data_IF_548489347973
#
_entry.id   IF_548489347973
#
_cell.length_a   1.000
_cell.length_b   1.000
_cell.length_c   1.000
_cell.angle_alpha   90.00
_cell.angle_beta   90.00
_cell.angle_gamma   90.00
#
_symmetry.space_group_name_H-M   'P 1'
#
loop_
_entity.id
_entity.type
_entity.pdbx_description
1 polymer ?
#
# COMPACT_ATOMS: atom_id res chain seq x y z
N UNK A 1 2.81 -3.40 -32.58
CA UNK A 1 1.86 -3.78 -32.99
C UNK A 1 1.76 -3.34 -34.84
N UNK A 2 1.14 -4.28 -35.84
CA UNK A 2 1.06 -3.80 -37.15
C UNK A 2 -0.44 -3.05 -36.83
N UNK A 3 -0.62 -2.00 -37.53
CA UNK A 3 -1.47 -1.17 -37.80
C UNK A 3 -1.91 -0.26 -39.03
N UNK A 4 -2.74 -0.62 -39.56
CA UNK A 4 -3.92 -0.11 -40.75
C UNK A 4 -4.32 0.67 -40.80
N UNK A 5 -3.88 1.74 -41.74
CA UNK A 5 -4.78 3.22 -42.05
C UNK A 5 -6.29 2.95 -42.20
N UNK A 6 -6.86 3.82 -42.13
CA UNK A 6 -8.46 3.51 -41.41
C UNK A 6 -9.06 3.24 -40.42
N UNK A 7 -8.43 2.68 -39.35
CA UNK A 7 -9.03 2.22 -38.55
C UNK A 7 -8.03 3.18 -37.12
N UNK A 8 -9.35 3.22 -35.96
CA UNK A 8 -8.47 4.26 -34.58
C UNK A 8 -8.55 3.59 -33.80
N UNK A 9 -6.12 3.87 -33.69
CA UNK A 9 -5.96 3.04 -32.53
C UNK A 9 -5.37 4.23 -31.29
N UNK A 10 -5.95 5.34 -31.58
CA UNK A 10 -5.54 6.07 -30.65
C UNK A 10 -4.34 7.20 -30.58
N UNK A 11 -3.95 7.92 -29.64
CA UNK A 11 -2.69 8.67 -29.65
C UNK A 11 -1.40 8.08 -29.80
N UNK A 12 -0.72 7.92 -30.49
CA UNK A 12 0.83 7.19 -30.45
C UNK A 12 1.64 7.87 -31.36
N UNK A 13 2.98 7.24 -31.60
CA UNK A 13 4.24 7.30 -32.18
C UNK A 13 4.05 6.06 -33.38
N UNK A 14 3.86 6.55 -34.40
CA UNK A 14 4.06 5.79 -35.60
C UNK A 14 5.21 5.52 -36.07
N UNK A 15 5.66 4.36 -36.81
CA UNK A 15 6.50 4.22 -37.78
C UNK A 15 5.78 3.25 -38.87
N UNK A 16 6.06 3.73 -40.38
CA UNK A 16 6.23 3.21 -41.58
C UNK A 16 6.72 2.15 -41.65
N UNK A 17 5.89 0.91 -41.96
CA UNK A 17 7.02 -0.49 -42.30
C UNK A 17 7.58 -0.34 -43.32
N UNK A 18 7.57 0.92 -44.26
CA UNK A 18 8.46 0.83 -45.86
C UNK A 18 9.30 2.08 -46.03
N UNK A 19 9.34 2.43 -45.22
CA UNK A 19 10.31 4.06 -45.24
C UNK A 19 10.96 4.17 -43.82
N UNK A 20 10.46 3.68 -42.64
CA UNK A 20 10.93 3.63 -41.60
C UNK A 20 11.08 5.44 -40.86
N UNK A 21 10.00 5.94 -41.47
CA UNK A 21 9.53 7.35 -40.53
C UNK A 21 9.01 7.39 -39.51
N UNK A 22 8.95 8.06 -38.82
CA UNK A 22 8.25 8.09 -37.24
C UNK A 22 7.30 9.42 -37.42
N UNK A 23 6.35 9.48 -36.82
CA UNK A 23 5.41 10.63 -36.71
C UNK A 23 4.83 10.28 -35.56
N UNK A 24 4.53 11.44 -34.70
CA UNK A 24 3.74 11.36 -33.85
C UNK A 24 2.45 11.75 -33.81
N UNK A 25 1.25 11.42 -33.55
CA UNK A 25 -0.18 11.70 -34.50
C UNK A 25 -1.12 12.10 -33.21
N UNK A 26 -1.55 12.67 -33.14
CA UNK A 26 -2.87 13.15 -31.98
C UNK A 26 -4.28 12.20 -32.02
N UNK A 27 -4.41 12.04 -33.11
CA UNK A 27 -5.23 11.83 -34.06
C UNK A 27 -5.22 10.12 -35.01
N UNK A 28 -5.85 9.77 -35.92
CA UNK A 28 -5.44 8.55 -36.49
C UNK A 28 -5.67 8.94 -37.97
N UNK A 29 -6.42 10.64 -37.80
CA UNK A 29 -6.75 10.73 -39.62
C UNK A 29 -5.87 11.06 -40.32
N UNK A 30 -4.46 11.44 -39.76
CA UNK A 30 -3.47 11.51 -40.43
C UNK A 30 -2.73 10.75 -40.96
N UNK A 31 -2.64 9.53 -40.71
CA UNK A 31 -1.76 8.32 -40.43
C UNK A 31 -1.25 8.31 -42.11
N UNK A 32 -1.91 8.51 -42.72
CA UNK A 32 -2.03 8.52 -44.50
C UNK A 32 -0.84 9.60 -44.63
N UNK A 33 -0.51 10.70 -43.74
CA UNK A 33 0.44 11.61 -44.03
C UNK A 33 1.76 12.12 -43.45
N UNK A 34 2.30 10.21 -43.30
CA UNK A 34 3.07 9.84 -42.12
C UNK A 34 4.04 10.03 -43.49
N UNK A 35 3.61 9.21 -44.69
CA UNK A 35 5.21 9.47 -45.51
C UNK A 35 4.41 9.43 -47.07
N UNK A 36 5.22 10.18 -47.87
CA UNK A 36 4.84 10.12 -49.27
C UNK A 36 5.02 8.65 -50.56
N UNK A 37 5.37 7.66 -49.42
CA UNK A 37 5.78 7.07 -49.90
C UNK A 37 4.44 5.64 -50.28
N UNK A 38 3.34 5.80 -49.92
CA UNK A 38 2.07 5.11 -49.69
C UNK A 38 1.92 3.65 -49.67
N UNK A 39 2.82 4.14 -48.12
CA UNK A 39 2.41 2.48 -47.72
C UNK A 39 0.71 2.49 -46.44
N UNK A 40 0.22 1.60 -45.83
CA UNK A 40 -0.89 1.48 -45.40
C UNK A 40 -0.53 0.95 -43.93
N UNK A 41 0.45 0.07 -43.68
CA UNK A 41 1.08 -0.78 -42.55
C UNK A 41 1.93 0.47 -42.06
N UNK A 42 1.84 -0.01 -40.61
CA UNK A 42 2.58 0.96 -39.58
C UNK A 42 2.80 0.11 -38.27
N UNK A 43 4.20 0.29 -37.39
CA UNK A 43 4.63 -0.41 -36.53
C UNK A 43 4.11 1.25 -35.21
N UNK A 44 3.15 0.56 -34.31
CA UNK A 44 3.25 1.52 -33.38
C UNK A 44 3.38 1.08 -31.83
N UNK A 45 4.54 1.40 -30.87
CA UNK A 45 4.79 0.72 -29.77
C UNK A 45 3.69 1.16 -28.85
N UNK A 46 2.92 -0.33 -28.31
CA UNK A 46 1.56 0.47 -27.62
C UNK A 46 2.08 0.55 -25.92
N UNK A 47 1.96 1.64 -25.81
CA UNK A 47 2.18 1.95 -24.28
C UNK A 47 1.35 2.13 -23.64
N UNK A 48 0.27 1.16 -22.60
CA UNK A 48 -0.54 1.55 -21.86
C UNK A 48 -0.25 2.46 -20.40
N UNK A 49 -0.35 3.61 -20.69
CA UNK A 49 -0.54 4.63 -19.67
C UNK A 49 -1.45 3.71 -18.45
N UNK A 50 -1.00 3.30 -17.16
CA UNK A 50 -1.95 3.19 -15.86
C UNK A 50 -3.00 4.26 -15.45
N UNK A 51 -3.99 3.82 -15.65
CA UNK A 51 -4.63 5.02 -15.04
C UNK A 51 -4.65 5.45 -13.82
N UNK A 52 -4.68 6.32 -12.90
CA UNK A 52 -4.62 6.75 -11.65
C UNK A 52 -6.55 5.87 -10.87
N UNK A 53 -7.02 5.96 -11.48
CA UNK A 53 -8.20 5.12 -11.24
C UNK A 53 -8.27 3.86 -10.23
N UNK A 54 -7.42 2.84 -10.74
CA UNK A 54 -6.50 1.51 -10.74
C UNK A 54 -6.04 1.92 -9.28
N UNK A 55 -5.59 2.64 -9.04
CA UNK A 55 -4.79 2.86 -7.65
C UNK A 55 -5.40 3.31 -6.76
N UNK A 56 -6.80 4.26 -7.07
CA UNK A 56 -7.97 4.71 -6.25
C UNK A 56 -8.71 3.79 -5.42
N UNK A 57 -8.96 2.77 -7.11
CA UNK A 57 -9.80 1.52 -6.39
C UNK A 57 -9.42 0.87 -5.64
N UNK A 58 -7.75 0.33 -5.53
CA UNK A 58 -7.54 -0.64 -4.69
C UNK A 58 -7.20 0.16 -3.78
N UNK A 59 -6.86 1.55 -3.42
CA UNK A 59 -7.05 1.83 -1.74
C UNK A 59 -7.96 2.37 -0.92
N UNK A 60 -9.33 2.15 -2.02
CA UNK A 60 -10.48 1.59 -1.14
C UNK A 60 -10.52 0.09 -0.74
N UNK A 61 -9.83 -0.75 -1.71
CA UNK A 61 -10.27 -2.10 -1.14
C UNK A 61 -9.47 -2.55 0.19
N UNK A 62 -8.06 -1.45 0.16
CA UNK A 62 -7.36 -2.02 1.13
C UNK A 62 -7.85 -1.79 2.34
N UNK A 63 -7.87 -0.10 2.39
CA UNK A 63 -8.70 0.21 3.61
C UNK A 63 -10.23 -0.75 4.07
N UNK A 64 -11.00 -0.99 3.34
CA UNK A 64 -12.19 -2.11 4.02
C UNK A 64 -11.65 -2.97 4.13
N UNK A 65 -10.32 -3.92 3.77
CA UNK A 65 -9.41 -4.81 4.01
C UNK A 65 -9.45 -4.71 5.57
N UNK A 66 -8.67 -2.98 5.79
CA UNK A 66 -8.22 -2.82 7.16
C UNK A 66 -9.47 -2.79 8.16
N UNK A 67 -10.20 -1.79 7.33
CA UNK A 67 -11.16 -2.02 9.00
C UNK A 67 -12.08 -3.27 9.17
N UNK A 68 -12.19 -3.78 7.99
CA UNK A 68 -12.79 -5.30 8.53
C UNK A 68 -12.02 -6.72 9.56
N UNK A 69 -10.62 -6.32 9.04
CA UNK A 69 -9.60 -7.19 9.85
C UNK A 69 -9.74 -6.50 11.26
N UNK A 70 -9.62 -5.53 11.69
CA UNK A 70 -9.60 -4.48 13.00
C UNK A 70 -10.78 -5.11 13.39
N UNK A 71 -11.91 -5.08 13.18
CA UNK A 71 -13.17 -5.74 13.72
C UNK A 71 -12.97 -6.89 13.89
N UNK A 72 -12.61 -7.62 13.21
CA UNK A 72 -12.26 -9.30 13.30
C UNK A 72 -11.11 -9.59 14.31
N UNK A 73 -10.33 -8.76 14.71
CA UNK A 73 -8.95 -8.79 15.48
C UNK A 73 -9.91 -8.35 17.00
N UNK A 74 -9.92 -7.77 17.44
CA UNK A 74 -10.78 -6.46 18.51
C UNK A 74 -12.00 -6.88 18.54
N UNK A 75 -13.18 -6.97 18.03
CA UNK A 75 -14.26 -7.80 18.35
C UNK A 75 -14.86 -8.93 18.18
N UNK A 76 -14.01 -9.95 17.49
CA UNK A 76 -13.94 -11.33 17.26
C UNK A 76 -13.42 -11.92 17.97
N UNK A 77 -11.89 -11.41 18.33
CA UNK A 77 -10.59 -12.14 18.92
C UNK A 77 -10.20 -12.96 17.97
N UNK A 78 -9.91 -12.63 16.34
CA UNK A 78 -9.79 -13.34 15.48
C UNK A 78 -8.23 -13.01 15.08
N UNK A 79 -7.18 -13.21 16.20
CA UNK A 79 -5.54 -13.38 15.81
C UNK A 79 -4.92 -13.13 14.63
N UNK A 80 -5.58 -14.20 13.76
CA UNK A 80 -4.90 -14.26 11.82
C UNK A 80 -5.29 -13.50 11.36
N UNK A 81 -6.05 -12.22 11.47
CA UNK A 81 -6.33 -11.23 11.04
C UNK A 81 -5.12 -9.61 11.61
N UNK A 82 -4.06 -10.03 12.11
CA UNK A 82 -3.23 -9.09 12.44
C UNK A 82 -2.53 -9.32 11.08
N UNK A 83 -2.21 -10.66 10.65
CA UNK A 83 -1.11 -11.07 9.22
C UNK A 83 -1.90 -9.97 8.14
N UNK A 84 -3.46 -10.26 7.83
CA UNK A 84 -4.14 -9.54 7.28
C UNK A 84 -4.11 -8.20 7.25
N UNK A 85 -3.87 -7.67 8.16
CA UNK A 85 -3.43 -5.70 8.64
C UNK A 85 -1.93 -5.87 8.07
N UNK A 86 -0.85 -6.49 8.37
CA UNK A 86 0.61 -6.13 7.82
C UNK A 86 0.30 -6.13 6.78
N UNK A 87 0.05 -7.22 6.13
CA UNK A 87 -0.06 -7.20 4.47
C UNK A 87 -0.35 -6.33 3.83
N UNK A 88 -1.58 -5.66 4.11
CA UNK A 88 -2.34 -4.63 3.36
C UNK A 88 -1.42 -2.76 3.99
N UNK A 89 -1.05 -2.84 5.07
CA UNK A 89 -0.35 -2.03 5.35
C UNK A 89 1.22 -2.06 4.87
N UNK A 90 1.67 -3.26 4.63
CA UNK A 90 3.09 -3.54 3.65
C UNK A 90 2.78 -2.77 1.99
N UNK A 91 1.28 -3.39 1.46
CA UNK A 91 1.42 -2.85 0.23
C UNK A 91 0.73 -1.63 0.18
N UNK A 92 0.23 -0.60 1.07
CA UNK A 92 -0.26 0.83 1.25
C UNK A 92 0.96 1.53 1.33
N UNK A 93 1.88 1.16 2.15
CA UNK A 93 2.72 2.16 2.90
C UNK A 93 4.22 1.86 1.94
N UNK A 94 4.91 0.54 2.23
CA UNK A 94 6.03 -0.09 1.92
C UNK A 94 6.26 -0.10 0.45
N UNK A 95 5.55 -1.30 -0.05
CA UNK A 95 5.82 -1.79 -1.43
C UNK A 95 5.43 -0.65 -2.31
N UNK A 96 4.17 -0.22 -2.39
CA UNK A 96 4.24 0.66 -3.68
C UNK A 96 2.94 2.24 -3.71
N UNK A 97 4.51 2.87 -3.06
CA UNK A 97 3.42 4.36 -2.99
C UNK A 97 2.54 5.35 -3.42
N UNK A 98 2.34 4.60 -5.11
CA UNK A 98 1.84 5.37 -5.59
C UNK A 98 0.10 5.19 -5.19
N UNK A 99 -0.09 4.12 -3.87
CA UNK A 99 -1.36 3.76 -4.22
C UNK A 99 -1.74 5.00 -3.27
N UNK A 100 -1.05 5.11 -2.11
CA UNK A 100 -1.17 6.15 -1.12
C UNK A 100 -1.44 7.34 -1.56
N UNK A 101 -0.46 7.33 -2.61
CA UNK A 101 -0.73 8.43 -3.22
C UNK A 101 -1.35 9.45 -4.16
N UNK A 102 -2.39 8.25 -5.00
CA UNK A 102 -3.56 8.55 -5.52
C UNK A 102 -4.45 10.04 -4.64
N UNK A 103 -4.38 9.26 -3.27
CA UNK A 103 -4.93 10.28 -2.24
C UNK A 103 -4.58 11.41 -1.74
N UNK A 104 -3.50 11.05 -1.53
CA UNK A 104 -2.28 11.55 -0.57
C UNK A 104 -1.09 12.48 -1.27
N UNK A 105 -0.73 12.79 -2.16
CA UNK A 105 0.19 13.59 -3.22
C UNK A 105 1.62 13.53 -2.84
N UNK A 106 1.79 13.87 -1.17
CA UNK A 106 3.37 13.74 -0.66
C UNK A 106 2.45 12.99 1.13
N UNK A 107 2.12 12.05 1.25
CA UNK A 107 2.48 10.73 2.45
C UNK A 107 3.04 11.70 3.49
N UNK A 108 2.85 12.01 4.39
CA UNK A 108 3.04 12.15 5.93
C UNK A 108 2.57 12.24 7.04
N UNK A 109 3.09 11.39 7.79
CA UNK A 109 3.14 10.90 9.54
C UNK A 109 3.08 12.02 10.66
N UNK A 110 2.55 11.78 11.59
CA UNK A 110 3.11 12.36 12.85
C UNK A 110 3.88 10.99 13.13
N UNK A 111 5.24 11.69 13.94
CA UNK A 111 6.48 10.94 14.04
C UNK A 111 6.33 10.75 15.76
N UNK A 112 6.63 9.96 16.01
CA UNK A 112 6.08 9.00 17.44
C UNK A 112 6.78 9.94 18.36
N UNK A 113 6.27 9.94 19.84
CA UNK A 113 6.71 10.69 20.76
C UNK A 113 7.98 10.90 21.23
N UNK A 114 8.74 9.42 21.18
CA UNK A 114 10.15 9.30 21.63
C UNK A 114 10.39 9.06 23.31
N UNK A 115 9.17 8.59 23.88
CA UNK A 115 8.91 8.12 25.02
C UNK A 115 9.17 6.75 24.74
N UNK A 116 10.56 6.43 25.20
CA UNK A 116 11.28 4.98 25.22
C UNK A 116 10.55 4.15 26.42
N UNK A 117 10.30 3.05 26.40
CA UNK A 117 9.54 2.08 27.70
C UNK A 117 10.61 0.83 27.85
N UNK A 118 10.69 0.89 28.89
CA UNK A 118 12.03 -0.31 29.35
C UNK A 118 10.76 -1.23 29.61
N UNK A 119 11.23 -2.14 28.67
CA UNK A 119 10.83 -3.40 29.02
C UNK A 119 10.74 -4.57 29.88
N UNK A 120 9.83 -5.56 30.42
CA UNK A 120 10.73 -6.52 31.61
C UNK A 120 11.88 -7.27 31.35
N UNK A 121 12.28 -7.45 29.94
CA UNK A 121 13.78 -7.64 29.76
C UNK A 121 14.93 -6.44 28.62
N UNK A 122 15.83 -7.06 28.46
CA UNK A 122 16.58 -6.55 28.54
C UNK A 122 16.27 -5.58 26.71
N UNK A 123 15.26 -4.58 26.46
CA UNK A 123 14.75 -3.68 25.63
C UNK A 123 14.03 -2.72 26.07
N UNK A 124 14.52 -1.81 25.07
CA UNK A 124 13.42 -0.78 25.33
C UNK A 124 12.19 -0.96 23.74
N UNK A 125 11.42 -0.11 24.10
CA UNK A 125 10.43 -0.11 22.74
C UNK A 125 9.84 1.88 22.91
N UNK A 126 8.99 1.83 21.52
CA UNK A 126 7.61 3.07 21.96
C UNK A 126 6.33 1.80 22.25
N UNK A 127 5.91 2.63 22.81
CA UNK A 127 4.37 2.23 22.94
C UNK A 127 3.57 2.37 22.05
N UNK A 128 2.78 1.90 21.23
CA UNK A 128 1.68 2.02 20.90
C UNK A 128 1.12 3.23 20.27
N UNK A 129 0.53 3.91 21.44
CA UNK A 129 -0.25 4.56 21.92
C UNK A 129 0.97 5.97 21.81
N UNK A 130 1.73 5.76 21.54
CA UNK A 130 2.76 6.65 21.58
C UNK A 130 3.53 6.87 20.04
N UNK A 131 3.15 6.08 19.17
CA UNK A 131 3.47 5.76 18.04
C UNK A 131 3.43 7.15 16.77
N UNK A 132 2.44 7.97 17.68
CA UNK A 132 1.88 9.19 16.63
C UNK A 132 1.81 10.19 17.65
N UNK A 133 2.18 11.44 17.41
CA UNK A 133 2.74 12.41 18.41
C UNK A 133 1.76 13.61 17.47
N UNK A 134 0.35 13.73 17.81
CA UNK A 134 0.15 14.69 17.01
C UNK A 134 -0.08 16.47 17.89
N UNK A 135 0.71 16.39 18.13
CA UNK A 135 1.30 17.54 18.78
C UNK A 135 2.39 18.34 17.67
N UNK A 136 3.31 17.07 17.08
CA UNK A 136 4.22 17.46 16.48
C UNK A 136 4.39 17.61 14.80
N UNK A 137 5.11 18.09 13.88
CA UNK A 137 4.87 18.32 12.54
C UNK A 137 5.01 17.16 11.79
N UNK A 138 3.90 16.87 10.71
CA UNK A 138 4.09 15.94 9.77
C UNK A 138 5.27 15.49 9.03
N UNK A 139 6.06 14.00 9.52
CA UNK A 139 7.47 13.98 8.61
C UNK A 139 6.78 12.89 7.32
N UNK A 140 7.34 13.17 6.32
CA UNK A 140 7.58 12.19 4.78
C UNK A 140 7.21 10.78 5.43
N UNK A 141 6.81 9.97 4.38
CA UNK A 141 6.54 8.69 4.77
C UNK A 141 7.77 7.78 5.06
N UNK A 142 8.60 8.08 4.48
CA UNK A 142 10.04 7.78 4.20
C UNK A 142 10.72 7.17 5.27
N UNK A 143 10.58 8.66 5.95
CA UNK A 143 11.66 9.06 7.30
C UNK A 143 10.45 8.51 8.39
N UNK A 144 8.85 8.35 8.24
CA UNK A 144 8.21 7.70 9.47
C UNK A 144 8.66 6.12 9.42
N UNK A 145 8.75 5.42 7.83
CA UNK A 145 8.77 4.52 8.43
C UNK A 145 9.99 3.99 8.54
N UNK A 146 11.32 4.55 8.92
CA UNK A 146 12.77 4.70 8.99
C UNK A 146 12.93 5.13 10.72
N UNK A 147 11.72 5.29 11.57
CA UNK A 147 12.00 5.88 12.72
C UNK A 147 11.75 4.19 14.10
N UNK A 148 13.24 4.02 14.17
CA UNK A 148 13.39 3.19 15.53
C UNK A 148 12.18 3.09 16.47
N UNK A 149 11.65 2.06 16.38
CA UNK A 149 10.62 2.29 18.04
C UNK A 149 10.89 0.56 18.93
N UNK A 150 12.07 0.26 18.31
CA UNK A 150 12.73 -0.97 19.45
C UNK A 150 14.21 -0.57 19.77
N UNK A 151 14.87 -1.12 20.95
CA UNK A 151 15.96 -1.39 21.06
C UNK A 151 16.43 -2.86 21.86
N UNK A 152 17.58 -3.26 21.33
CA UNK A 152 18.11 -4.56 22.33
C UNK A 152 19.56 -4.41 22.06
N UNK A 153 20.25 -5.17 23.60
CA UNK A 153 21.63 -5.29 22.81
C UNK A 153 22.00 -6.73 21.92
N UNK A 154 20.74 -7.30 21.73
CA UNK A 154 20.67 -8.42 21.21
C UNK A 154 21.06 -8.40 19.45
N UNK A 155 20.42 -7.13 19.18
CA UNK A 155 20.13 -7.35 17.78
C UNK A 155 19.85 -5.52 17.46
N UNK A 156 20.18 -5.33 15.64
CA UNK A 156 19.92 -4.24 15.10
C UNK A 156 18.59 -3.09 15.75
N UNK A 157 18.88 -1.77 16.27
CA UNK A 157 17.41 -1.35 16.30
C UNK A 157 16.22 -1.57 15.01
N UNK A 158 15.36 -1.72 15.68
CA UNK A 158 13.90 -1.59 14.61
C UNK A 158 13.27 -1.19 14.40
N UNK A 159 13.02 -0.61 13.08
CA UNK A 159 12.22 0.58 12.95
C UNK A 159 10.72 -0.22 11.98
N UNK A 160 9.81 1.34 11.97
CA UNK A 160 8.40 0.88 11.73
C UNK A 160 8.31 0.05 10.69
N UNK A 161 9.21 -0.06 9.69
CA UNK A 161 8.92 -0.78 8.35
C UNK A 161 9.13 -2.39 8.77
N UNK A 162 10.20 -2.62 9.34
CA UNK A 162 10.73 -4.07 9.84
C UNK A 162 9.31 -4.82 10.80
N UNK A 163 8.76 -3.83 11.79
CA UNK A 163 7.76 -4.33 12.25
C UNK A 163 6.41 -4.79 11.42
N UNK A 164 6.27 -3.87 9.93
CA UNK A 164 4.90 -4.20 9.54
C UNK A 164 5.86 -5.64 8.81
N UNK A 165 6.98 -5.59 8.16
CA UNK A 165 7.69 -6.53 7.68
C UNK A 165 7.82 -8.12 7.98
N UNK A 166 7.80 -7.87 9.44
CA UNK A 166 8.17 -8.98 10.29
C UNK A 166 6.87 -9.84 10.47
N UNK A 167 5.81 -9.10 10.69
CA UNK A 167 4.32 -9.62 10.53
C UNK A 167 3.61 -10.03 9.43
N UNK A 168 4.09 -9.25 8.29
CA UNK A 168 3.62 -10.06 6.74
C UNK A 168 4.33 -10.68 6.63
N UNK A 169 5.30 -11.08 6.91
CA UNK A 169 6.48 -12.22 6.65
C UNK A 169 6.62 -13.47 7.58
N UNK A 170 5.46 -13.94 8.55
CA UNK A 170 5.12 -14.22 9.80
C UNK A 170 5.19 -15.53 9.06
N UNK A 171 4.27 -16.34 8.12
CA UNK A 171 3.66 -17.46 7.72
C UNK A 171 4.38 -17.72 6.30
N UNK A 172 5.66 -17.34 5.88
CA UNK A 172 6.81 -17.58 4.74
C UNK A 172 6.41 -17.20 3.59
N UNK A 173 6.76 -16.96 2.63
CA UNK A 173 6.47 -16.76 0.90
C UNK A 173 7.28 -18.32 0.48
N UNK A 174 7.34 -18.58 -0.74
CA UNK A 174 7.70 -19.55 -1.34
C UNK A 174 8.74 -20.34 -0.82
N UNK A 175 9.35 -19.93 0.10
CA UNK A 175 10.57 -19.89 0.51
C UNK A 175 10.76 -20.15 1.93
N UNK A 176 10.47 -21.27 3.10
CA UNK A 176 10.62 -21.12 4.50
C UNK A 176 11.96 -21.46 4.97
N UNK A 177 12.58 -20.36 5.30
CA UNK A 177 13.61 -20.63 5.99
C UNK A 177 13.07 -20.87 7.56
N UNK A 178 13.95 -21.81 7.87
CA UNK A 178 13.76 -22.59 9.10
C UNK A 178 13.96 -21.64 10.78
N UNK A 179 14.66 -20.78 10.48
CA UNK A 179 14.91 -20.23 11.30
C UNK A 179 14.41 -18.50 10.81
N UNK A 180 13.71 -17.83 11.89
CA UNK A 180 13.19 -16.44 12.05
C UNK A 180 14.06 -16.03 13.07
N UNK A 181 14.77 -14.61 12.79
CA UNK A 181 15.60 -13.63 13.15
C UNK A 181 14.90 -13.24 14.74
N UNK A 182 15.54 -13.15 15.71
CA UNK A 182 15.19 -12.71 17.48
C UNK A 182 14.67 -11.61 16.96
N UNK A 183 14.90 -10.43 15.94
CA UNK A 183 14.43 -9.43 16.07
C UNK A 183 13.06 -9.08 15.39
N UNK A 184 12.69 -10.54 14.27
CA UNK A 184 11.63 -11.04 13.74
C UNK A 184 10.57 -11.46 14.48
N UNK A 185 11.07 -12.16 15.56
CA UNK A 185 10.24 -13.02 16.69
C UNK A 185 10.00 -11.90 18.00
N UNK A 186 10.61 -11.16 18.30
CA UNK A 186 10.41 -9.70 19.01
C UNK A 186 8.71 -9.23 18.42
N UNK A 187 8.88 -8.96 17.13
CA UNK A 187 8.13 -7.76 16.81
C UNK A 187 6.98 -8.71 16.75
N UNK A 188 7.45 -9.86 16.30
CA UNK A 188 5.85 -10.60 15.93
C UNK A 188 4.89 -11.26 17.70
N UNK A 189 5.93 -11.40 18.88
CA UNK A 189 5.88 -12.13 20.03
C UNK A 189 5.39 -11.17 20.70
N UNK A 190 5.82 -9.36 20.74
CA UNK A 190 5.70 -8.87 21.71
C UNK A 190 5.02 -7.78 21.99
N UNK A 191 5.36 -6.89 20.90
CA UNK A 191 4.43 -5.39 20.56
C UNK A 191 3.33 -5.30 19.12
N UNK A 192 4.14 -6.42 18.14
CA UNK A 192 3.43 -5.67 16.65
C UNK A 192 2.23 -5.94 16.53
N UNK A 193 1.35 -6.37 17.19
CA UNK A 193 -0.23 -6.59 17.17
C UNK A 193 -0.50 -5.27 17.20
N UNK A 194 -0.28 -4.56 18.51
CA UNK A 194 -0.98 -3.21 19.06
C UNK A 194 0.29 -2.26 18.08
N UNK A 195 1.09 -2.22 17.71
CA UNK A 195 1.30 -1.77 16.59
C UNK A 195 0.97 -1.39 14.99
N UNK A 196 0.46 -2.71 14.40
CA UNK A 196 -0.39 -3.14 13.14
C UNK A 196 -1.35 -1.93 13.65
N UNK A 197 -2.59 -2.63 14.62
CA UNK A 197 -3.78 -1.82 14.86
C UNK A 197 -3.69 -0.42 15.05
N UNK A 198 -2.30 0.48 15.65
CA UNK A 198 -2.24 1.73 15.93
C UNK A 198 -2.12 2.60 14.33
N UNK A 199 -1.10 2.11 14.04
CA UNK A 199 -0.73 2.67 12.07
C UNK A 199 -2.19 2.27 11.41
N UNK A 200 -2.75 1.02 11.28
CA UNK A 200 -4.31 1.12 10.57
C UNK A 200 -5.14 1.80 10.91
N UNK A 201 -5.69 2.49 12.15
CA UNK A 201 -6.59 3.28 12.77
C UNK A 201 -6.02 4.54 12.10
N UNK A 202 -4.41 4.87 12.62
CA UNK A 202 -3.94 5.96 12.10
C UNK A 202 -4.19 6.48 10.64
N UNK A 203 -3.91 5.92 9.63
CA UNK A 203 -3.77 5.86 8.08
C UNK A 203 -5.46 5.61 7.66
N UNK A 204 -6.01 5.52 8.28
CA UNK A 204 -7.96 5.14 7.88
C UNK A 204 -8.10 6.51 8.13
N UNK A 205 -7.52 6.82 9.65
CA UNK A 205 -8.22 8.53 9.94
C UNK A 205 -7.66 9.17 8.98
N UNK A 206 -6.46 9.65 8.76
CA UNK A 206 -4.66 10.29 7.78
C UNK A 206 -5.84 10.11 6.51
N UNK A 207 -6.75 9.28 5.73
CA UNK A 207 -7.22 8.94 4.54
C UNK A 207 -8.69 10.19 4.67
N UNK A 208 -9.28 9.86 5.71
CA UNK A 208 -10.55 10.55 5.54
C UNK A 208 -11.78 9.74 5.74
N UNK A 209 -11.17 8.54 5.81
CA UNK A 209 -12.57 7.36 6.75
C UNK A 209 -13.00 7.16 8.02
N UNK A 210 -14.36 6.92 8.08
CA UNK A 210 -14.79 6.90 9.85
C UNK A 210 -14.76 5.12 9.52
N UNK A 211 -13.86 4.64 10.02
CA UNK A 211 -13.61 3.40 10.86
C UNK A 211 -15.03 2.94 11.31
N UNK A 212 -15.46 3.73 12.59
CA UNK A 212 -17.06 3.26 13.39
C UNK A 212 -18.04 3.08 12.23
N UNK A 213 -17.98 4.25 11.63
CA UNK A 213 -19.16 4.49 10.39
C UNK A 213 -19.52 3.10 9.65
N UNK A 214 -17.79 3.11 9.63
CA UNK A 214 -18.20 1.99 8.18
C UNK A 214 -18.77 0.88 8.72
N UNK A 215 -17.73 0.37 9.46
CA UNK A 215 -18.23 -1.29 10.41
C UNK A 215 -19.58 -1.44 10.60
N UNK A 216 -20.24 -0.38 11.18
CA UNK A 216 -21.43 -0.31 11.16
C UNK A 216 -22.59 -0.31 10.44
N UNK A 217 -22.14 0.15 9.01
CA UNK A 217 -22.65 0.33 7.86
C UNK A 217 -22.48 -1.23 6.92
N UNK A 218 -21.52 -1.29 6.85
CA UNK A 218 -21.22 -2.40 5.55
C UNK A 218 -20.57 -3.74 6.85
N UNK A 219 -20.58 -3.86 7.66
CA UNK A 219 -20.50 -5.30 8.26
C UNK A 219 -21.72 -5.63 9.11
N UNK A 220 -22.33 -4.69 10.11
CA UNK A 220 -22.90 -4.94 11.26
C UNK A 220 -24.20 -5.02 10.89
N UNK A 221 -24.62 -3.87 9.97
CA UNK A 221 -25.99 -3.61 9.67
C UNK A 221 -26.28 -5.17 8.56
N UNK A 222 -25.71 -5.24 7.75
CA UNK A 222 -26.14 -6.56 6.41
C UNK A 222 -26.03 -7.50 7.53
N UNK A 223 -25.17 -7.77 8.45
CA UNK A 223 -25.18 -9.20 9.63
C UNK A 223 -26.22 -9.34 10.60
N UNK A 224 -26.95 -8.35 10.96
CA UNK A 224 -27.79 -8.46 11.64
C UNK A 224 -29.20 -8.44 10.56
N UNK A 225 -29.24 -8.21 9.24
CA UNK A 225 -30.31 -8.36 8.58
C UNK A 225 -30.83 -9.79 7.95
N UNK A 226 -29.36 -10.57 8.06
CA UNK A 226 -29.07 -11.92 7.83
C UNK A 226 -29.65 -12.94 8.75
N UNK A 227 -29.70 -12.44 10.07
CA UNK A 227 -30.07 -12.77 11.11
C UNK A 227 -31.62 -13.04 11.45
N UNK A 228 -32.11 -11.58 11.04
CA UNK A 228 -33.57 -11.33 11.48
C UNK A 228 -34.53 -11.77 10.13
N UNK A 229 -34.08 -12.56 9.02
CA UNK A 229 -34.54 -12.95 7.81
C UNK A 229 -35.04 -14.68 8.20
#
# INVERSE_FOLDING_TARGET
MKCKAGKKWGENTYKCTKCGIYKTLENNEEILEICSCGNDEFEAPIEFERSDNGYREKLDEIIRILEVSIFLCQGLEIDSFYNVIAVQLRILLCDNSRIIRSRLQKPKLHPHTGNRFKGTSDYESILSENLFDKTKMPIALDKWLKQEVAWSPHWEPMDVKDVIDAWANKNGGAHIDSRVPEKEMFAIAVSGKDYLIAIARYVIELLGYDLHSDILEHLLRPYNNLLNS
#
